data_IF_675107560015
#
_entry.id   IF_675107560015
#
_cell.length_a   1.000
_cell.length_b   1.000
_cell.length_c   1.000
_cell.angle_alpha   90.00
_cell.angle_beta   90.00
_cell.angle_gamma   90.00
#
_symmetry.space_group_name_H-M   'P 1'
#
loop_
_entity.id
_entity.type
_entity.pdbx_description
1 polymer ?
#
# COMPACT_ATOMS: atom_id res chain seq x y z
N UNK A 1 11.83 8.82 7.52
CA UNK A 1 10.81 7.73 6.17
C UNK A 1 11.29 8.22 4.94
N UNK A 2 11.66 6.79 4.35
CA UNK A 2 11.37 7.20 2.37
C UNK A 2 10.72 6.09 1.84
N UNK A 3 9.93 6.31 0.86
CA UNK A 3 9.03 5.36 0.12
C UNK A 3 9.14 5.82 -1.14
N UNK A 4 8.90 4.27 -2.37
CA UNK A 4 9.33 4.26 -3.09
C UNK A 4 8.39 3.54 -4.04
N UNK A 5 7.28 3.58 -5.07
CA UNK A 5 6.34 3.09 -5.12
C UNK A 5 6.78 1.89 -6.39
N UNK A 6 6.56 0.82 -6.13
CA UNK A 6 6.81 -0.67 -6.87
C UNK A 6 6.10 -0.65 -7.94
N UNK A 7 4.74 -0.50 -7.42
CA UNK A 7 3.96 -1.22 -8.87
C UNK A 7 2.67 -0.91 -9.05
N UNK A 8 1.33 -1.07 -9.90
CA UNK A 8 -0.10 -0.82 -9.45
C UNK A 8 -0.18 -0.21 -7.20
N UNK A 9 0.06 -0.80 -6.82
CA UNK A 9 -0.59 -0.73 -5.48
C UNK A 9 0.81 -0.96 -4.68
N UNK A 10 2.11 -1.08 -4.88
CA UNK A 10 2.95 -1.54 -4.24
C UNK A 10 3.69 -0.19 -3.74
N UNK A 11 4.64 -0.66 -2.40
CA UNK A 11 5.31 0.54 -1.91
C UNK A 11 6.71 -0.43 -1.33
N UNK A 12 7.73 0.32 -1.48
CA UNK A 12 8.97 -0.37 -0.52
C UNK A 12 8.85 0.94 0.70
N UNK A 13 8.85 0.76 1.24
CA UNK A 13 9.13 1.34 2.22
C UNK A 13 10.69 1.23 4.04
N UNK A 14 11.14 2.72 3.66
CA UNK A 14 12.28 2.81 4.63
C UNK A 14 12.09 3.47 5.49
N UNK A 15 12.16 2.46 6.86
CA UNK A 15 12.25 3.04 8.29
C UNK A 15 12.97 3.26 9.22
N UNK A 16 13.80 3.71 10.06
CA UNK A 16 15.01 3.27 11.24
C UNK A 16 15.71 2.13 10.79
N UNK A 17 16.26 2.26 9.77
CA UNK A 17 17.39 1.22 9.00
C UNK A 17 16.68 -0.08 8.68
N UNK A 18 15.04 0.13 8.27
CA UNK A 18 14.56 -1.28 8.05
C UNK A 18 13.80 -1.42 6.55
N UNK A 19 13.20 -2.13 5.69
CA UNK A 19 12.76 -1.84 4.58
C UNK A 19 12.07 -3.16 4.61
N UNK A 20 10.75 -2.56 4.63
CA UNK A 20 9.35 -3.55 4.69
C UNK A 20 8.62 -3.02 2.64
N UNK A 21 8.33 -4.08 2.18
CA UNK A 21 7.73 -4.17 0.75
C UNK A 21 6.01 -4.45 0.89
N UNK A 22 5.30 -3.30 0.42
CA UNK A 22 3.84 -3.65 1.03
C UNK A 22 3.02 -4.17 -0.65
N UNK A 23 2.19 -4.55 -0.47
CA UNK A 23 1.64 -5.06 -1.73
C UNK A 23 2.97 -5.02 -3.32
N UNK A 24 4.11 -4.81 -2.96
CA UNK A 24 5.06 -4.63 -3.81
C UNK A 24 5.74 -5.98 -5.17
N UNK A 25 5.02 -6.90 -5.23
CA UNK A 25 5.27 -7.71 -6.22
C UNK A 25 4.18 -8.59 -6.97
N UNK A 26 3.35 -7.83 -7.92
CA UNK A 26 2.14 -8.46 -8.35
C UNK A 26 2.78 -8.35 -10.34
N UNK A 27 2.10 -9.17 -11.06
CA UNK A 27 1.72 -9.54 -12.39
C UNK A 27 0.69 -8.28 -12.90
N UNK A 28 0.04 -7.19 -12.01
CA UNK A 28 -0.91 -6.11 -12.73
C UNK A 28 -2.01 -6.61 -13.31
N UNK A 29 -2.85 -5.91 -13.95
CA UNK A 29 -4.11 -6.23 -14.50
C UNK A 29 -4.37 -5.34 -15.20
N UNK A 30 -5.30 -5.71 -16.62
CA UNK A 30 -5.81 -4.96 -17.29
C UNK A 30 -5.84 -2.89 -17.12
N UNK A 31 -4.90 -2.64 -17.62
CA UNK A 31 -5.24 -0.58 -16.74
C UNK A 31 -4.25 -0.22 -15.59
N UNK A 32 -3.74 -1.78 -14.77
CA UNK A 32 -2.96 -1.37 -13.85
C UNK A 32 -1.92 -2.23 -13.79
N UNK A 33 -0.64 -1.70 -13.22
CA UNK A 33 0.58 -1.90 -14.36
C UNK A 33 1.63 -3.04 -13.05
N UNK A 34 2.53 -3.56 -13.57
CA UNK A 34 2.84 -4.58 -12.74
C UNK A 34 4.34 -4.06 -12.27
N UNK A 35 4.85 -4.80 -11.37
CA UNK A 35 6.22 -4.94 -10.82
C UNK A 35 7.23 -4.99 -11.79
N UNK A 36 7.69 -3.59 -12.40
CA UNK A 36 9.29 -3.68 -13.51
C UNK A 36 9.96 -4.70 -13.25
N UNK A 37 10.49 -5.13 -14.29
CA UNK A 37 11.54 -6.39 -13.97
C UNK A 37 12.79 -5.69 -13.33
N UNK A 38 13.50 -4.64 -14.19
CA UNK A 38 13.94 -3.66 -13.25
C UNK A 38 14.03 -3.46 -11.77
N UNK A 39 12.51 -3.12 -11.43
CA UNK A 39 12.58 -3.33 -9.62
C UNK A 39 12.75 -5.09 -9.35
N UNK A 40 11.83 -5.85 -9.89
CA UNK A 40 11.76 -6.53 -9.59
C UNK A 40 13.57 -7.58 -9.16
N UNK A 41 14.70 -7.33 -9.98
CA UNK A 41 15.73 -7.30 -9.92
C UNK A 41 16.46 -6.33 -8.77
N UNK A 42 16.03 -5.13 -8.51
CA UNK A 42 16.32 -4.51 -7.45
C UNK A 42 16.46 -4.93 -6.34
N UNK A 43 14.82 -5.29 -6.05
CA UNK A 43 14.30 -6.08 -5.28
C UNK A 43 15.26 -7.94 -4.20
N UNK A 44 15.39 -7.92 -5.62
CA UNK A 44 16.28 -9.48 -5.46
C UNK A 44 17.25 -9.16 -4.61
N UNK A 45 18.47 -8.18 -5.45
CA UNK A 45 20.33 -7.73 -5.32
C UNK A 45 19.77 -7.25 -3.79
N UNK A 46 19.08 -6.39 -3.45
CA UNK A 46 18.74 -6.04 -2.00
C UNK A 46 17.14 -6.26 -1.75
N UNK A 47 17.08 -7.39 -0.70
CA UNK A 47 15.88 -7.83 -0.40
C UNK A 47 15.01 -7.60 0.64
N UNK A 48 14.04 -7.18 0.80
CA UNK A 48 13.42 -6.15 1.82
C UNK A 48 13.38 -6.90 2.87
N UNK A 49 13.40 -6.60 4.42
CA UNK A 49 13.37 -7.14 5.32
C UNK A 49 12.28 -8.00 5.84
N UNK A 50 10.91 -6.92 5.47
CA UNK A 50 9.87 -8.48 5.27
C UNK A 50 8.92 -7.90 4.30
N UNK A 51 8.61 -8.62 3.47
CA UNK A 51 7.18 -8.74 2.50
C UNK A 51 6.25 -8.35 3.26
N UNK A 52 5.00 -7.74 2.61
CA UNK A 52 3.83 -7.75 3.24
C UNK A 52 2.53 -7.81 2.52
N UNK A 53 1.14 -8.21 2.40
CA UNK A 53 0.16 -8.29 1.39
C UNK A 53 -0.81 -8.38 1.77
N UNK A 54 -1.62 -7.21 1.29
CA UNK A 54 -3.05 -7.05 2.32
C UNK A 54 -4.06 -8.09 1.94
N UNK A 55 -3.84 -8.54 0.60
CA UNK A 55 -4.71 -9.93 -0.23
C UNK A 55 -4.28 -9.91 -1.04
N UNK A 56 -4.50 -11.19 -1.85
CA UNK A 56 -4.28 -12.48 -2.47
C UNK A 56 -4.99 -11.76 -4.35
N UNK A 57 -5.28 -10.79 -4.67
CA UNK A 57 -5.58 -10.51 -5.69
C UNK A 57 -3.97 -9.82 -6.32
N UNK A 58 -4.13 -10.64 -8.07
CA UNK A 58 -2.77 -10.47 -8.72
C UNK A 58 -2.34 -9.37 -8.98
N UNK A 59 -2.78 -8.16 -9.12
CA UNK A 59 -1.95 -6.76 -8.85
C UNK A 59 -1.80 -5.98 -7.69
N UNK A 60 -1.75 -6.98 -6.46
CA UNK A 60 -1.21 -6.80 -5.53
C UNK A 60 -0.25 -7.97 -4.81
N UNK A 61 -0.10 -9.27 -5.20
CA UNK A 61 0.43 -10.58 -5.12
C UNK A 61 0.31 -11.32 -5.87
N UNK A 62 2.04 -11.86 -6.49
CA UNK A 62 1.94 -12.73 -7.43
C UNK A 62 3.20 -13.93 -6.51
N UNK A 63 2.31 -15.00 -6.54
CA UNK A 63 2.94 -16.51 -5.88
C UNK A 63 4.33 -16.24 -6.85
N UNK A 64 4.27 -16.28 -8.16
CA UNK A 64 5.38 -16.39 -9.36
C UNK A 64 5.93 -15.75 -8.69
N UNK A 65 6.43 -14.36 -8.57
CA UNK A 65 7.60 -13.60 -8.07
C UNK A 65 8.03 -13.36 -6.38
N UNK A 66 6.66 -13.99 -5.67
CA UNK A 66 7.41 -14.12 -4.43
C UNK A 66 8.54 -15.95 -3.97
N UNK A 67 8.52 -16.68 -5.25
CA UNK A 67 9.12 -17.73 -5.37
C UNK A 67 10.49 -17.48 -4.46
N UNK A 68 11.39 -16.73 -5.61
CA UNK A 68 12.85 -16.83 -5.23
C UNK A 68 12.79 -16.11 -3.54
N UNK A 69 12.14 -15.63 -2.76
CA UNK A 69 12.01 -14.93 -1.32
C UNK A 69 11.69 -16.09 -0.53
N UNK A 70 10.30 -16.96 -1.06
CA UNK A 70 10.00 -18.17 0.02
C UNK A 70 11.31 -19.65 -0.51
N UNK A 71 11.88 -19.82 -1.02
CA UNK A 71 13.01 -20.75 -1.71
C UNK A 71 13.99 -20.42 -1.31
N UNK A 72 14.85 -19.19 -1.96
CA UNK A 72 16.23 -18.79 -1.78
C UNK A 72 16.41 -17.91 -0.59
N UNK A 73 16.19 -17.13 -0.61
CA UNK A 73 16.50 -15.25 0.30
C UNK A 73 16.03 -15.41 1.57
N UNK A 74 14.57 -16.22 1.92
CA UNK A 74 14.19 -16.59 3.34
C UNK A 74 13.61 -15.51 3.82
N UNK A 75 13.46 -14.67 3.59
CA UNK A 75 12.81 -13.23 4.10
C UNK A 75 11.35 -13.38 4.57
N UNK A 76 11.14 -13.15 5.50
CA UNK A 76 9.39 -13.21 6.28
C UNK A 76 8.55 -12.49 5.36
N UNK A 77 7.73 -13.12 5.30
CA UNK A 77 6.42 -12.98 4.49
C UNK A 77 4.99 -13.03 5.05
N UNK A 78 4.62 -12.02 4.84
CA UNK A 78 3.09 -11.99 5.62
C UNK A 78 1.90 -11.68 4.64
N UNK A 79 0.45 -12.41 5.02
CA UNK A 79 -0.02 -12.26 3.87
C UNK A 79 -1.13 -12.85 4.50
N UNK A 80 -2.49 -12.67 3.64
CA UNK A 80 -3.25 -13.17 4.54
C UNK A 80 -3.66 -14.27 5.00
N UNK A 81 -2.95 -15.25 4.16
CA UNK A 81 -3.10 -16.97 4.79
C UNK A 81 -2.14 -17.00 6.17
N UNK A 82 -1.45 -16.04 6.54
CA UNK A 82 -0.65 -15.99 7.51
C UNK A 82 -0.70 -15.61 8.85
N UNK A 83 -1.84 -14.71 8.36
CA UNK A 83 -2.59 -14.09 9.93
C UNK A 83 -3.62 -15.24 10.41
N UNK A 84 -3.33 -15.41 11.48
CA UNK A 84 -3.23 -14.19 13.28
C UNK A 84 -2.58 -13.62 13.34
N UNK A 85 -1.07 -13.40 13.00
CA UNK A 85 -0.27 -12.83 13.40
C UNK A 85 -0.81 -11.15 13.39
N UNK A 86 -1.26 -10.63 14.48
CA UNK A 86 -1.54 -9.16 14.28
C UNK A 86 -0.46 -8.34 14.68
N UNK A 87 0.67 -8.86 14.93
CA UNK A 87 2.05 -7.72 14.92
C UNK A 87 3.07 -8.43 15.04
N UNK A 88 4.02 -7.74 14.19
CA UNK A 88 5.08 -8.49 13.76
C UNK A 88 6.40 -7.32 14.12
N UNK A 89 8.07 -7.53 14.79
CA UNK A 89 8.26 -6.93 14.80
C UNK A 89 9.65 -6.91 13.53
N UNK A 90 10.39 -5.93 13.32
CA UNK A 90 11.17 -5.64 12.37
C UNK A 90 12.01 -4.76 12.87
N UNK A 91 13.12 -5.49 13.39
CA UNK A 91 13.91 -3.89 14.13
C UNK A 91 13.37 -3.64 15.28
N UNK A 92 13.67 -1.91 14.89
CA UNK A 92 12.97 -1.13 15.99
C UNK A 92 11.35 -1.04 15.50
N UNK A 93 11.24 -1.67 14.18
CA UNK A 93 10.11 -0.84 13.60
C UNK A 93 8.90 -2.28 14.13
N UNK A 94 7.85 -1.81 14.29
CA UNK A 94 6.07 -2.75 14.35
C UNK A 94 5.55 -2.54 13.45
N UNK A 95 5.21 -4.00 12.91
CA UNK A 95 4.01 -4.09 11.55
C UNK A 95 3.23 -4.55 12.46
N UNK A 96 1.54 -4.04 12.55
CA UNK A 96 0.60 -3.92 12.98
C UNK A 96 -0.77 -4.70 11.39
N UNK A 97 -1.54 -6.28 11.52
CA UNK A 97 -1.80 -6.01 10.50
C UNK A 97 -3.69 -5.56 11.48
N UNK A 98 -4.12 -5.02 10.62
CA UNK A 98 -5.78 -4.40 11.25
C UNK A 98 -6.39 -4.89 9.49
N UNK A 99 -7.26 -6.43 10.38
CA UNK A 99 -8.53 -6.72 9.51
C UNK A 99 -9.62 -5.57 8.64
N UNK A 100 -9.48 -5.49 6.80
CA UNK A 100 -10.27 -4.32 7.15
C UNK A 100 -11.20 -5.33 5.71
N UNK A 101 -12.19 -4.53 5.29
CA UNK A 101 -13.00 -4.90 4.42
C UNK A 101 -12.54 -4.34 3.10
N UNK A 102 -12.07 -4.93 1.91
CA UNK A 102 -12.08 -4.43 0.65
C UNK A 102 -12.98 -3.61 -0.21
N UNK A 103 -13.08 -2.58 -0.95
CA UNK A 103 -13.42 -1.73 -1.45
C UNK A 103 -14.59 -2.55 -2.71
N UNK A 104 -15.42 -2.03 -2.88
CA UNK A 104 -16.11 -2.93 -4.07
C UNK A 104 -17.34 -4.00 -3.55
N UNK A 105 -17.92 -4.77 -3.82
CA UNK A 105 -18.49 -6.09 -3.94
C UNK A 105 -17.47 -7.01 -2.96
N UNK A 106 -18.25 -8.00 -1.49
CA UNK A 106 -17.89 -8.79 -0.81
C UNK A 106 -17.49 -9.78 -1.92
N UNK A 107 -16.56 -10.56 -1.79
CA UNK A 107 -15.86 -11.71 -2.29
C UNK A 107 -15.76 -12.57 -1.58
N UNK A 108 -16.43 -13.72 -1.32
CA UNK A 108 -16.62 -14.98 -0.30
C UNK A 108 -15.27 -15.22 -0.33
N UNK A 109 -14.79 -15.78 0.91
CA UNK A 109 -13.20 -15.93 1.31
C UNK A 109 -12.04 -15.21 1.16
N UNK A 110 -12.28 -13.64 0.29
CA UNK A 110 -10.97 -12.91 0.38
C UNK A 110 -11.00 -12.21 2.14
N UNK A 111 -9.72 -12.48 2.20
CA UNK A 111 -9.06 -12.08 3.78
C UNK A 111 -8.96 -10.71 3.17
N UNK A 112 -8.61 -9.55 3.69
CA UNK A 112 -8.07 -8.41 3.27
C UNK A 112 -7.87 -7.55 5.04
N UNK A 113 -6.22 -7.59 4.71
CA UNK A 113 -6.09 -6.36 5.93
C UNK A 113 -5.26 -4.94 5.30
N UNK A 114 -5.14 -4.28 6.15
CA UNK A 114 -4.66 -2.92 6.04
C UNK A 114 -3.64 -3.25 7.10
N UNK A 115 -2.36 -1.82 6.99
CA UNK A 115 -0.99 -2.28 7.92
C UNK A 115 -1.02 -1.53 8.24
N UNK A 116 -0.38 -0.74 10.27
CA UNK A 116 0.04 0.05 11.18
C UNK A 116 1.81 -0.40 11.04
N UNK A 117 2.52 0.91 10.66
CA UNK A 117 4.02 0.56 10.73
C UNK A 117 4.48 1.11 11.34
N UNK A 118 4.88 1.40 12.69
CA UNK A 118 5.39 2.03 13.51
C UNK A 118 6.42 2.07 14.24
N UNK A 119 7.74 2.99 13.73
CA UNK A 119 8.66 3.26 14.28
C UNK A 119 8.91 4.65 14.90
N UNK A 120 10.04 5.55 14.29
CA UNK A 120 10.30 6.74 14.94
C UNK A 120 8.85 7.37 14.05
N UNK A 121 8.29 7.13 12.89
CA UNK A 121 7.33 7.88 12.11
C UNK A 121 6.00 6.46 11.99
N UNK A 122 5.00 7.31 11.42
CA UNK A 122 3.89 6.26 11.75
C UNK A 122 3.57 6.21 10.17
N UNK A 123 3.01 5.03 9.41
CA UNK A 123 2.68 5.05 8.43
C UNK A 123 1.27 4.22 8.44
N UNK A 124 0.53 4.35 7.65
CA UNK A 124 -0.93 3.61 7.42
C UNK A 124 -1.11 3.23 6.18
N UNK A 125 -0.73 1.89 5.68
CA UNK A 125 -1.00 1.48 3.98
C UNK A 125 -2.62 0.31 4.15
N UNK A 126 -3.25 1.51 3.65
CA UNK A 126 -4.57 0.52 3.45
C UNK A 126 -4.92 -0.08 2.59
N UNK A 127 -3.97 -0.53 1.43
CA UNK A 127 -4.13 -1.53 0.41
C UNK A 127 -5.58 -1.45 -0.47
N UNK A 128 -6.56 -2.04 -0.69
CA UNK A 128 -7.94 -2.29 -1.35
C UNK A 128 -8.56 -1.67 -0.18
N UNK A 129 -8.83 -1.48 1.06
CA UNK A 129 -9.67 -1.17 2.00
C UNK A 129 -10.74 -0.14 1.80
N UNK A 130 -11.86 -0.58 1.66
CA UNK A 130 -12.86 0.71 1.20
C UNK A 130 -12.85 1.94 2.60
N UNK A 131 -12.82 2.87 2.34
CA UNK A 131 -12.60 4.27 3.11
C UNK A 131 -13.33 4.59 4.20
N UNK A 132 -14.27 4.11 4.35
CA UNK A 132 -14.77 3.63 6.15
C UNK A 132 -13.85 2.99 7.06
N UNK A 133 -13.35 2.02 6.28
CA UNK A 133 -12.35 1.57 7.01
C UNK A 133 -11.15 2.17 8.10
N UNK A 134 -11.01 3.11 7.96
CA UNK A 134 -10.14 4.23 8.35
C UNK A 134 -10.52 4.25 9.41
N UNK A 135 -11.93 4.16 10.35
CA UNK A 135 -12.62 4.57 11.21
C UNK A 135 -11.57 3.25 12.58
N UNK A 136 -11.44 1.74 11.99
CA UNK A 136 -10.80 1.07 12.31
C UNK A 136 -9.76 0.99 12.98
N UNK A 137 -9.15 2.71 11.74
CA UNK A 137 -7.53 2.76 12.54
C UNK A 137 -7.52 3.93 13.72
N UNK A 138 -8.93 3.83 13.72
CA UNK A 138 -8.49 5.41 15.02
C UNK A 138 -8.24 5.62 15.92
N UNK A 139 -8.02 4.25 16.74
CA UNK A 139 -7.23 3.64 18.40
C UNK A 139 -5.62 3.80 18.22
N UNK A 140 -5.04 3.81 16.50
CA UNK A 140 -3.86 3.73 16.52
C UNK A 140 -2.90 5.18 16.52
N UNK A 141 -1.97 5.40 16.74
CA UNK A 141 -1.01 6.67 16.55
C UNK A 141 -1.28 7.33 14.97
N UNK A 142 -1.49 8.64 15.20
CA UNK A 142 -1.52 9.11 13.74
C UNK A 142 -1.04 8.87 13.05
N UNK A 143 -0.95 9.08 11.55
CA UNK A 143 -0.06 8.66 11.00
C UNK A 143 0.78 9.67 10.22
N UNK A 144 1.92 9.57 10.11
CA UNK A 144 2.61 10.95 9.14
C UNK A 144 2.31 10.99 7.67
N UNK A 145 1.98 8.90 7.13
CA UNK A 145 1.85 8.85 6.13
C UNK A 145 0.65 8.18 5.77
N UNK A 146 0.12 8.61 5.07
CA UNK A 146 -1.09 7.71 4.74
C UNK A 146 -1.48 7.04 2.87
N UNK A 147 -1.19 6.05 3.43
CA UNK A 147 -0.95 5.59 1.70
C UNK A 147 -2.40 5.04 1.37
N UNK A 148 -3.13 5.36 0.50
CA UNK A 148 -4.58 4.72 0.08
C UNK A 148 -4.58 4.58 -1.23
N UNK A 149 -5.67 3.86 -1.63
CA UNK A 149 -6.22 3.75 -3.27
C UNK A 149 -7.34 5.23 -3.39
N UNK A 150 -7.34 4.65 -5.05
CA UNK A 150 -8.06 6.01 -5.29
C UNK A 150 -9.76 6.59 -4.98
N UNK A 151 -9.89 5.42 -4.43
CA UNK A 151 -11.52 5.76 -3.57
C UNK A 151 -11.06 6.06 -2.39
N UNK A 152 -10.19 6.70 -1.93
CA UNK A 152 -10.07 7.69 -1.06
C UNK A 152 -9.96 9.45 -1.10
N UNK A 153 -9.92 9.43 -2.56
CA UNK A 153 -9.71 10.84 -2.90
C UNK A 153 -11.02 10.84 -4.26
N UNK A 154 -11.36 10.02 -4.43
CA UNK A 154 -12.62 10.36 -5.86
C UNK A 154 -13.91 10.81 -5.30
N UNK A 155 -14.34 11.16 -4.00
CA UNK A 155 -15.52 11.69 -4.07
C UNK A 155 -15.13 12.95 -2.61
N UNK A 156 -15.54 14.00 -2.44
CA UNK A 156 -15.40 15.27 -1.50
C UNK A 156 -15.70 14.36 0.47
N UNK A 157 -16.30 13.31 0.32
CA UNK A 157 -16.67 13.08 1.44
C UNK A 157 -15.34 11.54 1.90
N UNK A 158 -14.97 10.96 0.99
CA UNK A 158 -14.15 10.14 1.27
C UNK A 158 -12.76 10.97 1.63
N UNK A 159 -12.54 12.20 0.81
CA UNK A 159 -11.27 12.95 1.02
C UNK A 159 -11.61 13.47 2.20
N UNK A 160 -12.45 14.07 2.64
CA UNK A 160 -12.45 14.87 3.95
C UNK A 160 -12.21 13.55 5.19
N UNK A 161 -13.19 12.63 5.15
CA UNK A 161 -12.36 11.19 6.12
C UNK A 161 -10.97 11.03 6.11
N UNK A 162 -10.23 11.19 5.13
CA UNK A 162 -9.02 10.87 4.72
C UNK A 162 -8.54 12.23 5.59
N UNK A 163 -8.73 13.28 5.41
CA UNK A 163 -7.83 14.87 6.25
C UNK A 163 -8.29 14.50 7.10
N UNK A 164 -8.79 14.13 7.48
CA UNK A 164 -9.79 13.95 9.15
C UNK A 164 -8.38 13.51 10.33
N UNK A 165 -7.79 12.34 9.35
CA UNK A 165 -6.94 11.84 10.09
C UNK A 165 -5.41 12.65 10.13
N UNK A 166 -5.18 13.63 9.61
CA UNK A 166 -4.04 14.86 9.38
C UNK A 166 -2.86 14.02 9.21
N UNK A 167 -2.63 13.64 8.45
CA UNK A 167 -1.96 12.89 7.78
C UNK A 167 -0.66 14.28 7.16
N UNK A 168 0.61 14.00 7.61
CA UNK A 168 1.49 14.67 6.47
C UNK A 168 1.63 15.04 5.23
N UNK A 169 1.18 13.34 4.70
CA UNK A 169 1.22 13.18 3.39
C UNK A 169 0.05 12.29 3.35
N UNK A 170 -0.19 12.26 2.13
CA UNK A 170 -1.34 11.08 1.69
C UNK A 170 -0.46 11.05 -0.12
N UNK A 171 -0.10 9.22 0.39
CA UNK A 171 -0.17 8.75 -1.08
C UNK A 171 -0.86 7.80 -1.88
N UNK A 172 -1.24 8.35 -2.66
CA UNK A 172 -2.31 7.70 -3.59
C UNK A 172 -1.90 6.61 -4.55
N UNK A 173 -2.52 5.67 -4.61
CA UNK A 173 -1.85 4.66 -5.11
C UNK A 173 -3.31 3.87 -6.04
N UNK A 174 -3.34 3.36 -6.58
CA UNK A 174 -4.30 2.09 -7.49
C UNK A 174 -5.00 3.09 -8.75
N UNK A 175 -4.36 4.04 -9.04
CA UNK A 175 -4.81 4.55 -10.25
C UNK A 175 -4.59 4.13 -11.46
N UNK A 176 -5.17 3.95 -12.58
CA UNK A 176 -5.08 3.20 -13.94
C UNK A 176 -3.91 3.85 -14.65
N UNK A 177 -3.96 3.00 -15.72
CA UNK A 177 -3.22 4.27 -16.80
C UNK A 177 -4.26 5.10 -17.49
N UNK A 178 -3.59 6.67 -17.43
CA UNK A 178 -4.04 7.53 -17.56
C UNK A 178 -4.86 7.20 -19.33
N UNK A 179 -4.58 6.36 -20.03
CA UNK A 179 -5.20 5.83 -21.41
C UNK A 179 -6.07 5.06 -21.67
N UNK A 180 -5.81 4.31 -20.02
CA UNK A 180 -6.90 2.91 -20.12
C UNK A 180 -8.01 3.64 -18.57
N UNK A 181 -8.54 4.49 -18.41
CA UNK A 181 -9.12 5.09 -17.19
C UNK A 181 -10.92 5.59 -17.93
N UNK A 182 -11.61 3.98 -17.82
CA UNK A 182 -12.82 4.43 -18.50
C UNK A 182 -13.83 4.98 -17.94
N UNK A 183 -13.44 5.14 -16.43
CA UNK A 183 -14.43 5.51 -14.94
C UNK A 183 -13.92 7.26 -15.10
N UNK A 184 -13.36 7.39 -15.45
CA UNK A 184 -12.73 9.40 -14.80
C UNK A 184 -12.20 9.67 -14.22
N UNK A 185 -11.76 8.26 -12.94
CA UNK A 185 -11.16 8.08 -11.89
C UNK A 185 -9.43 9.45 -11.71
N UNK A 186 -9.01 9.69 -12.77
CA UNK A 186 -7.87 10.61 -12.89
C UNK A 186 -8.59 12.43 -12.31
N UNK A 187 -9.57 12.59 -13.32
CA UNK A 187 -10.41 13.68 -13.16
C UNK A 187 -11.17 13.88 -11.50
N UNK A 188 -11.72 12.61 -11.12
CA UNK A 188 -12.86 13.08 -10.21
C UNK A 188 -11.59 12.92 -8.91
N UNK A 189 -10.86 12.50 -9.13
CA UNK A 189 -9.24 12.67 -8.25
C UNK A 189 -8.92 14.17 -8.43
N UNK A 190 -8.19 14.36 -9.46
CA UNK A 190 -7.55 16.22 -9.49
C UNK A 190 -9.24 16.73 -9.08
N UNK A 191 -10.00 16.65 -9.52
CA UNK A 191 -11.76 17.81 -9.11
C UNK A 191 -11.74 17.38 -7.22
N UNK A 192 -11.37 16.33 -7.00
CA UNK A 192 -11.60 16.44 -5.23
C UNK A 192 -10.27 16.91 -4.29
N UNK A 193 -9.61 16.76 -4.83
CA UNK A 193 -8.07 16.82 -4.15
C UNK A 193 -7.50 18.37 -4.43
N UNK A 194 -8.28 19.79 -5.62
CA UNK A 194 -7.45 20.59 -5.98
C UNK A 194 -6.60 21.32 -4.85
N UNK A 195 -5.47 21.84 -5.22
CA UNK A 195 -4.50 22.27 -3.97
C UNK A 195 -4.24 21.91 -2.83
N UNK A 196 -4.36 20.18 -2.60
CA UNK A 196 -4.06 20.15 -1.39
C UNK A 196 -2.26 19.17 -1.85
N UNK A 197 -1.33 20.10 -1.01
CA UNK A 197 0.03 19.88 -1.29
C UNK A 197 0.57 18.54 -0.62
N UNK A 198 -0.62 18.14 0.29
CA UNK A 198 0.42 17.20 1.01
C UNK A 198 -0.22 15.58 0.22
N UNK A 199 -1.03 15.97 -0.54
CA UNK A 199 -1.38 14.83 -1.60
C UNK A 199 0.07 13.98 -2.64
N UNK A 200 0.55 13.58 -2.73
CA UNK A 200 1.68 12.55 -3.57
C UNK A 200 1.02 11.94 -4.41
N UNK A 201 0.91 11.48 -5.86
CA UNK A 201 0.77 10.66 -6.82
C UNK A 201 2.06 9.95 -7.17
N UNK A 202 2.85 9.15 -6.90
CA UNK A 202 4.21 8.68 -7.54
C UNK A 202 3.81 7.77 -8.83
N UNK A 203 5.19 8.27 -9.56
CA UNK A 203 5.04 7.05 -10.87
C UNK A 203 5.99 6.00 -10.47
N UNK A 204 5.61 4.70 -11.10
CA UNK A 204 6.61 3.69 -10.81
C UNK A 204 7.93 3.45 -10.56
N UNK A 205 8.55 3.68 -9.49
CA UNK A 205 10.27 4.10 -9.41
C UNK A 205 10.10 5.17 -8.65
N UNK A 206 9.40 6.11 -8.63
CA UNK A 206 9.62 7.70 -8.18
C UNK A 206 9.51 6.97 -6.62
N UNK A 207 10.25 7.86 -5.85
CA UNK A 207 11.26 8.24 -4.97
C UNK A 207 10.68 9.22 -4.09
N UNK A 208 10.43 9.23 -2.69
CA UNK A 208 10.41 10.38 -1.87
C UNK A 208 10.57 10.24 -0.62
N UNK A 209 11.61 11.03 0.32
CA UNK A 209 12.12 11.23 1.49
C UNK A 209 11.24 12.48 2.19
N UNK A 210 10.81 11.73 3.08
CA UNK A 210 10.27 12.38 4.64
C UNK A 210 11.19 12.95 5.50
#
# INVERSE_FOLDING_TARGET
MELQRTCNAGVLVKLDGVSILLDGLCEGLEGYLPTPPTLQQALLENPPDLLAFTHNHPDHCSDALLLPYKTQIRRPIVGPASFPVEKIGVGEVTVTAVETRHLGKTEPGLSHYSFVIQGSQCLWFMGDAAPMQLRKMADFPKPDVLVVPYAYANTVSAWELTQSFCPKMVVLLHLPEKNCDPYGLWRQVEETTTGDLRLWIPEIGEMRKL
#
